data_IF_784738831170
#
_entry.id   IF_784738831170
#
_cell.length_a   1.000
_cell.length_b   1.000
_cell.length_c   1.000
_cell.angle_alpha   90.00
_cell.angle_beta   90.00
_cell.angle_gamma   90.00
#
_symmetry.space_group_name_H-M   'P 1'
#
loop_
_entity.id
_entity.type
_entity.pdbx_description
1 polymer ?
#
# COMPACT_ATOMS: atom_id res chain seq x y z
N UNK A 1 10.70 -0.12 -8.30
CA UNK A 1 11.15 -1.12 -8.01
C UNK A 1 10.24 -2.53 -7.45
N UNK A 2 11.05 -3.82 -7.41
CA UNK A 2 10.22 -4.80 -7.05
C UNK A 2 9.11 -4.84 -5.79
N UNK A 3 9.94 -3.82 -4.83
CA UNK A 3 8.93 -4.13 -3.43
C UNK A 3 7.83 -2.75 -3.80
N UNK A 4 8.05 -1.75 -4.93
CA UNK A 4 6.86 -0.57 -5.11
C UNK A 4 5.71 -1.86 -5.45
N UNK A 5 6.06 -3.17 -6.37
CA UNK A 5 4.97 -3.54 -6.97
C UNK A 5 4.29 -4.54 -5.69
N UNK A 6 5.19 -5.12 -4.98
CA UNK A 6 4.97 -5.92 -4.00
C UNK A 6 3.58 -5.31 -3.14
N UNK A 7 3.88 -4.10 -2.78
CA UNK A 7 3.06 -3.02 -2.20
C UNK A 7 1.72 -2.71 -2.77
N UNK A 8 2.12 -2.47 -4.30
CA UNK A 8 0.82 -2.43 -5.30
C UNK A 8 -0.05 -3.68 -5.18
N UNK A 9 0.39 -4.76 -5.22
CA UNK A 9 -0.21 -5.96 -5.39
C UNK A 9 -1.11 -5.98 -4.28
N UNK A 10 -0.45 -6.31 -3.52
CA UNK A 10 -1.15 -6.64 -1.84
C UNK A 10 -2.58 -5.59 -1.46
N UNK A 11 -1.89 -4.12 -2.02
CA UNK A 11 -3.23 -3.33 -1.89
C UNK A 11 -4.49 -3.64 -2.55
N UNK A 12 -4.05 -4.06 -3.91
CA UNK A 12 -5.01 -4.55 -4.72
C UNK A 12 -6.32 -5.90 -4.63
N UNK A 13 -4.90 -6.96 -4.02
CA UNK A 13 -5.36 -8.06 -3.55
C UNK A 13 -6.67 -7.36 -2.36
N UNK A 14 -6.62 -6.99 -1.25
CA UNK A 14 -6.70 -6.63 -0.21
C UNK A 14 -8.21 -5.71 -0.60
N UNK A 15 -8.00 -4.96 -1.17
CA UNK A 15 -9.08 -4.06 -1.43
C UNK A 15 -10.22 -4.65 -2.44
N UNK A 16 -10.03 -5.86 -3.26
CA UNK A 16 -10.70 -7.00 -3.99
C UNK A 16 -11.70 -7.95 -3.10
N UNK A 17 -10.57 -8.35 -2.37
CA UNK A 17 -11.56 -9.26 -1.18
C UNK A 17 -12.39 -8.30 0.20
N UNK A 18 -12.12 -7.08 0.30
CA UNK A 18 -12.70 -6.52 1.69
C UNK A 18 -13.69 -5.57 0.99
N UNK A 19 -13.65 -4.71 -0.40
CA UNK A 19 -14.07 -3.72 -0.81
C UNK A 19 -13.34 -2.52 -0.08
N UNK A 20 -12.47 -2.62 1.14
CA UNK A 20 -11.38 -1.20 1.54
C UNK A 20 -10.07 -1.27 1.51
N UNK A 21 -9.41 -0.26 1.60
CA UNK A 21 -7.87 0.04 1.07
C UNK A 21 -7.28 -0.31 2.82
N UNK A 22 -6.36 -1.24 2.82
CA UNK A 22 -5.74 -1.92 3.88
C UNK A 22 -5.15 -0.24 4.77
N UNK A 23 -5.16 -0.27 6.24
CA UNK A 23 -4.17 0.76 6.56
C UNK A 23 -2.42 0.31 6.81
N UNK A 24 -1.84 1.06 6.53
CA UNK A 24 -0.59 1.82 6.51
C UNK A 24 0.18 0.33 7.42
N UNK A 25 -0.24 0.45 8.53
CA UNK A 25 0.13 -0.63 9.89
C UNK A 25 -0.22 -1.97 9.06
N UNK A 26 -1.50 -2.55 8.37
CA UNK A 26 -1.30 -3.32 8.20
C UNK A 26 -0.53 -4.08 6.97
N UNK A 27 -0.17 -2.98 6.23
CA UNK A 27 0.57 -3.28 4.66
C UNK A 27 1.93 -3.62 5.18
N UNK A 28 2.54 -2.79 6.31
CA UNK A 28 3.98 -2.98 6.60
C UNK A 28 3.96 -4.64 7.57
N UNK A 29 2.90 -4.74 8.34
CA UNK A 29 2.68 -6.40 8.90
C UNK A 29 2.61 -7.52 7.96
N UNK A 30 2.30 -7.17 6.92
CA UNK A 30 1.69 -8.12 5.88
C UNK A 30 2.73 -8.35 5.16
N UNK A 31 3.54 -7.48 4.94
CA UNK A 31 4.47 -7.68 4.24
C UNK A 31 5.99 -7.94 4.53
N UNK A 32 6.42 -7.48 5.63
CA UNK A 32 7.23 -7.73 6.94
C UNK A 32 8.20 -5.99 6.69
N UNK A 33 7.62 -4.88 6.57
CA UNK A 33 8.32 -3.64 6.05
C UNK A 33 8.08 -2.77 7.27
N UNK A 34 8.81 -2.01 7.46
CA UNK A 34 8.94 -0.95 8.55
C UNK A 34 8.27 0.52 7.86
N UNK A 35 7.42 1.17 8.50
CA UNK A 35 7.01 2.42 8.54
C UNK A 35 7.96 3.39 7.62
N UNK A 36 8.78 3.19 8.43
CA UNK A 36 10.27 4.02 7.55
C UNK A 36 10.38 3.48 6.23
N UNK A 37 10.47 2.36 6.37
CA UNK A 37 10.72 1.63 4.67
C UNK A 37 9.51 1.74 3.64
N UNK A 38 8.56 1.62 4.26
CA UNK A 38 7.26 2.31 3.30
C UNK A 38 6.97 3.86 3.09
N UNK A 39 7.56 4.30 3.77
CA UNK A 39 7.78 6.04 3.64
C UNK A 39 8.67 6.26 2.49
N UNK A 40 10.08 5.31 2.15
CA UNK A 40 11.47 6.03 1.62
C UNK A 40 10.38 5.40 0.31
N UNK A 41 9.39 4.28 0.01
CA UNK A 41 9.12 3.84 -1.11
C UNK A 41 7.81 4.72 -1.55
N UNK A 42 7.35 5.21 -0.81
CA UNK A 42 6.43 6.54 -1.18
C UNK A 42 6.43 7.46 -0.51
N UNK A 43 7.53 8.34 -1.10
CA UNK A 43 7.49 9.65 -0.18
C UNK A 43 6.27 11.08 -0.05
N UNK A 44 5.44 10.83 -1.32
CA UNK A 44 4.21 11.69 -1.21
C UNK A 44 3.35 10.87 -0.14
N UNK A 45 3.58 10.15 0.55
CA UNK A 45 2.51 9.60 1.34
C UNK A 45 1.93 8.12 0.71
N UNK A 46 1.13 7.50 2.10
CA UNK A 46 0.47 6.24 1.60
C UNK A 46 -0.64 6.30 0.23
N UNK A 47 -1.63 7.16 1.03
CA UNK A 47 -2.48 7.44 0.52
C UNK A 47 -2.31 8.02 -0.94
N UNK A 48 -1.43 8.91 -1.13
CA UNK A 48 -1.27 10.10 -2.29
C UNK A 48 -0.20 9.22 -3.48
N UNK A 49 0.40 8.34 -2.54
CA UNK A 49 1.31 7.48 -4.14
C UNK A 49 0.86 5.93 -3.63
N UNK A 50 0.59 5.39 -2.62
CA UNK A 50 0.70 3.75 -3.05
C UNK A 50 -0.77 3.18 -4.12
N UNK A 51 -1.54 4.30 -2.75
CA UNK A 51 -3.33 3.82 -3.02
C UNK A 51 -3.66 4.27 -4.63
N UNK A 52 -3.11 5.75 -4.72
CA UNK A 52 -3.89 6.00 -5.89
C UNK A 52 -3.13 5.37 -7.09
N UNK A 53 -1.13 4.52 -6.67
CA UNK A 53 -0.89 4.36 -8.12
C UNK A 53 -1.60 3.15 -7.97
N UNK A 54 -1.90 2.36 -7.55
CA UNK A 54 -3.34 1.12 -7.61
C UNK A 54 -4.33 1.49 -7.81
N UNK A 55 -5.05 2.65 -7.84
CA UNK A 55 -5.81 2.97 -8.53
C UNK A 55 -7.31 2.57 -7.92
N UNK A 56 -6.76 2.75 -6.72
CA UNK A 56 -8.01 2.20 -6.05
C UNK A 56 -8.80 3.88 -4.92
N UNK A 57 -9.98 3.40 -5.05
CA UNK A 57 -10.68 4.67 -4.35
C UNK A 57 -10.88 5.04 -3.22
N UNK A 58 -10.34 6.25 -2.73
CA UNK A 58 -10.45 6.53 -1.06
C UNK A 58 -11.42 7.42 -0.82
N UNK A 59 -12.35 7.31 0.03
CA UNK A 59 -13.40 8.29 -0.02
C UNK A 59 -12.94 8.81 1.48
#
# INVERSE_FOLDING_TARGET
TQQHWEVLDHLRNVYDETGDVPTVYSVCEELGLSLETLAQLFPSGYHRGAVKLAGLRVH
#
